data_IF_837161859405
#
_entry.id   IF_837161859405
#
_cell.length_a   1.000
_cell.length_b   1.000
_cell.length_c   1.000
_cell.angle_alpha   90.00
_cell.angle_beta   90.00
_cell.angle_gamma   90.00
#
_symmetry.space_group_name_H-M   'P 1'
#
loop_
_entity.id
_entity.type
_entity.pdbx_description
1 polymer ?
#
# COMPACT_ATOMS: atom_id res chain seq x y z
N UNK A 1 -69.98 0.97 5.04
CA UNK A 1 -68.82 0.54 5.45
C UNK A 1 -67.50 0.92 4.60
N UNK A 2 -66.65 1.71 5.44
CA UNK A 2 -65.78 2.35 4.49
C UNK A 2 -64.08 0.83 4.30
N UNK A 3 -64.06 0.71 3.87
CA UNK A 3 -62.84 -0.68 3.54
C UNK A 3 -61.65 0.43 2.98
N UNK A 4 -61.03 0.53 4.48
CA UNK A 4 -59.27 1.15 4.33
C UNK A 4 -58.62 -0.12 3.75
N UNK A 5 -57.92 0.09 2.75
CA UNK A 5 -57.20 -1.50 2.30
C UNK A 5 -55.48 -0.55 2.41
N UNK A 6 -55.25 -1.71 3.77
CA UNK A 6 -53.51 -0.43 4.14
C UNK A 6 -52.71 -0.78 2.76
N UNK A 7 -51.29 -0.11 2.82
CA UNK A 7 -50.26 -0.45 2.09
C UNK A 7 -49.46 -0.63 3.07
N UNK A 8 -48.68 -1.74 3.14
CA UNK A 8 -47.42 -2.21 3.37
C UNK A 8 -46.62 -1.90 2.55
N UNK A 9 -45.35 -0.92 3.10
CA UNK A 9 -43.70 -0.54 3.16
C UNK A 9 -42.80 -1.49 3.54
N UNK A 10 -42.53 -2.19 2.31
CA UNK A 10 -41.28 -3.09 2.83
C UNK A 10 -39.84 -2.17 2.79
N UNK A 11 -39.52 -1.78 3.67
CA UNK A 11 -38.03 -0.95 3.86
C UNK A 11 -37.30 -1.66 3.98
N UNK A 12 -36.28 -2.04 2.56
CA UNK A 12 -35.09 -2.82 2.71
C UNK A 12 -33.86 -2.11 2.97
N UNK A 13 -33.53 -2.30 4.72
CA UNK A 13 -32.26 -1.96 5.37
C UNK A 13 -31.44 -2.51 4.51
N UNK A 14 -30.28 -1.90 3.67
CA UNK A 14 -29.33 -1.46 3.29
C UNK A 14 -28.01 -1.37 4.93
N UNK A 15 -28.02 -2.76 5.13
CA UNK A 15 -27.08 -2.78 6.64
C UNK A 15 -25.27 -1.90 5.16
N UNK A 16 -24.77 -1.45 5.29
CA UNK A 16 -23.51 -0.75 4.73
C UNK A 16 -22.71 -1.69 5.76
N UNK A 17 -21.97 -2.65 5.06
CA UNK A 17 -21.04 -3.34 5.84
C UNK A 17 -19.69 -2.49 5.34
N UNK A 18 -18.99 -2.19 6.81
CA UNK A 18 -17.89 -1.07 6.29
C UNK A 18 -16.94 -2.50 5.28
N UNK A 19 -16.72 -1.89 4.12
CA UNK A 19 -15.11 -2.74 3.60
C UNK A 19 -14.39 -3.14 4.39
N UNK A 20 -14.40 -4.37 4.98
CA UNK A 20 -13.39 -4.92 5.37
C UNK A 20 -11.83 -4.97 4.93
N UNK A 21 -11.50 -4.00 3.83
CA UNK A 21 -10.19 -3.92 3.37
C UNK A 21 -9.23 -4.39 4.23
N UNK A 22 -9.38 -5.85 4.66
CA UNK A 22 -8.10 -6.49 5.33
C UNK A 22 -7.29 -6.87 4.10
N UNK A 23 -6.67 -5.94 3.44
CA UNK A 23 -5.52 -6.22 2.59
C UNK A 23 -3.76 -6.55 3.04
N UNK A 24 -3.25 -7.26 2.09
CA UNK A 24 -1.86 -7.09 2.33
C UNK A 24 -1.34 -5.89 3.14
N UNK A 25 -0.80 -6.11 4.29
CA UNK A 25 -0.25 -4.99 4.98
C UNK A 25 1.60 -4.89 4.61
N UNK A 26 1.19 -3.84 3.47
CA UNK A 26 2.36 -3.40 2.62
C UNK A 26 3.83 -1.98 3.38
N UNK A 27 3.53 -2.23 5.30
CA UNK A 27 4.08 -1.56 5.79
C UNK A 27 5.47 -2.39 6.20
N UNK A 28 6.23 -1.44 5.99
CA UNK A 28 7.93 -2.08 6.40
C UNK A 28 9.04 -1.60 5.33
N UNK A 29 9.73 -2.54 5.57
CA UNK A 29 10.93 -2.29 4.51
C UNK A 29 10.93 -2.78 3.63
N UNK A 30 11.48 -2.22 2.50
CA UNK A 30 11.80 -3.10 1.25
C UNK A 30 12.97 -2.84 0.50
N UNK A 31 14.00 -3.32 -0.03
CA UNK A 31 14.86 -3.49 -0.96
C UNK A 31 14.83 -3.25 -2.42
N UNK A 32 15.03 -2.40 -2.82
CA UNK A 32 15.39 -2.52 -4.35
C UNK A 32 16.15 -3.34 -4.51
N UNK A 33 15.59 -4.32 -5.89
CA UNK A 33 16.46 -6.14 -6.61
C UNK A 33 16.37 -5.48 -7.68
N UNK A 34 15.99 -5.28 -8.53
CA UNK A 34 16.01 -4.45 -9.83
C UNK A 34 15.84 -3.15 -9.83
N UNK A 35 15.98 -2.59 -11.37
CA UNK A 35 15.54 -1.58 -11.70
C UNK A 35 15.69 0.10 -11.01
N UNK A 36 16.79 0.29 -10.13
CA UNK A 36 16.76 0.96 -8.75
C UNK A 36 17.21 2.31 -9.41
N UNK A 37 16.77 3.44 -8.84
CA UNK A 37 17.04 4.92 -9.13
C UNK A 37 18.66 5.05 -8.99
N UNK A 38 19.38 4.09 -8.00
CA UNK A 38 20.73 4.14 -7.52
C UNK A 38 21.45 2.84 -8.25
N UNK A 39 22.52 3.26 -8.36
CA UNK A 39 23.54 2.47 -8.93
C UNK A 39 23.77 1.04 -8.07
N UNK A 40 23.18 1.13 -6.58
CA UNK A 40 23.26 -0.01 -5.76
C UNK A 40 22.11 -0.65 -4.70
N UNK A 41 21.70 -1.34 -4.02
CA UNK A 41 21.09 -1.35 -3.46
C UNK A 41 20.85 -0.05 -2.04
N UNK A 42 19.71 -0.14 -2.35
CA UNK A 42 18.75 0.69 -0.86
C UNK A 42 17.89 0.29 -0.50
N UNK A 43 17.01 0.76 0.48
CA UNK A 43 16.41 0.42 1.24
C UNK A 43 15.10 1.34 0.91
N UNK A 44 14.15 0.74 0.90
CA UNK A 44 13.31 1.83 0.90
C UNK A 44 12.09 1.69 1.79
N UNK A 45 10.95 2.13 2.22
CA UNK A 45 9.79 1.98 3.05
C UNK A 45 8.26 2.56 3.09
N UNK A 46 7.84 2.01 3.37
CA UNK A 46 6.51 2.12 3.24
C UNK A 46 5.53 2.12 4.28
N UNK A 47 4.88 3.37 4.62
CA UNK A 47 3.87 3.28 5.71
C UNK A 47 2.68 3.33 4.70
N UNK A 48 1.46 2.61 5.56
CA UNK A 48 -0.14 2.17 4.71
C UNK A 48 -0.70 2.74 6.14
N UNK A 49 -1.80 3.29 5.57
CA UNK A 49 -3.13 3.65 6.47
C UNK A 49 -4.05 3.28 5.76
N UNK A 50 -5.05 2.48 6.02
CA UNK A 50 -6.11 1.90 4.98
C UNK A 50 -5.25 2.05 3.42
N UNK A 51 -6.41 2.62 2.56
CA UNK A 51 -6.14 3.02 1.09
C UNK A 51 -4.86 3.35 0.98
N UNK A 52 -4.33 4.84 1.86
CA UNK A 52 -2.83 5.51 1.62
C UNK A 52 -1.51 4.94 2.26
N UNK A 53 -0.96 5.40 0.82
CA UNK A 53 0.55 5.04 0.99
C UNK A 53 1.62 6.18 1.16
N UNK A 54 2.53 6.29 2.04
CA UNK A 54 3.33 6.90 2.26
C UNK A 54 4.74 6.04 1.85
N UNK A 55 5.72 6.82 0.89
CA UNK A 55 6.88 5.70 0.29
C UNK A 55 8.12 7.08 0.45
N UNK A 56 9.42 5.79 0.88
CA UNK A 56 10.37 6.21 0.72
C UNK A 56 11.51 5.49 -0.27
N UNK A 57 11.75 5.81 -1.26
CA UNK A 57 12.44 4.98 -2.14
C UNK A 57 13.89 4.80 -1.80
N UNK A 58 14.60 4.27 -2.51
CA UNK A 58 16.17 3.81 -1.87
C UNK A 58 17.14 4.66 -2.12
N UNK A 59 16.73 5.84 -2.75
CA UNK A 59 17.60 7.27 -2.91
C UNK A 59 16.99 8.44 -1.90
N UNK A 60 15.92 8.27 -0.60
CA UNK A 60 15.33 9.02 0.34
C UNK A 60 14.41 9.99 -0.60
N UNK A 61 14.13 9.87 -1.98
CA UNK A 61 12.84 10.46 -2.07
C UNK A 61 11.36 10.33 -1.71
N UNK A 62 10.63 11.01 -0.85
CA UNK A 62 9.51 10.55 -0.16
C UNK A 62 8.15 10.41 -1.65
N UNK A 63 7.57 9.77 -1.59
CA UNK A 63 6.02 10.11 -2.24
C UNK A 63 4.67 9.89 -1.52
N UNK A 64 4.25 10.50 -2.25
CA UNK A 64 2.21 9.45 -1.62
C UNK A 64 2.32 8.36 -2.58
N UNK A 65 1.10 7.76 -2.00
CA UNK A 65 0.45 7.08 -2.99
C UNK A 65 -0.96 6.26 -2.22
N UNK A 66 -1.23 5.57 -3.00
CA UNK A 66 -2.30 4.59 -2.92
C UNK A 66 -2.51 3.05 -3.40
N UNK A 67 -3.18 2.35 -2.74
CA UNK A 67 -3.94 1.31 -3.39
C UNK A 67 -5.15 1.73 -4.06
N UNK A 68 -4.96 1.56 -5.96
CA UNK A 68 -5.99 1.92 -6.72
C UNK A 68 -7.30 0.77 -6.50
N UNK A 69 -6.71 -0.42 -6.64
CA UNK A 69 -7.90 -1.95 -6.15
C UNK A 69 -7.03 -3.01 -5.83
N UNK A 70 -7.30 -3.70 -5.00
CA UNK A 70 -6.61 -4.87 -4.24
C UNK A 70 -5.47 -5.74 -5.47
N UNK A 71 -4.26 -5.38 -5.12
CA UNK A 71 -3.33 -5.78 -6.02
C UNK A 71 -2.51 -4.70 -6.94
N UNK A 72 -3.16 -3.56 -6.94
CA UNK A 72 -2.36 -2.59 -7.76
C UNK A 72 -2.38 -1.50 -7.08
N UNK A 73 -0.94 -0.81 -7.17
CA UNK A 73 -0.71 0.64 -6.33
C UNK A 73 -0.91 2.10 -7.07
N UNK A 74 -1.15 3.22 -7.16
CA UNK A 74 -0.50 4.35 -7.89
C UNK A 74 0.63 5.30 -6.79
N UNK A 75 1.56 5.74 -7.34
CA UNK A 75 2.59 6.40 -7.11
C UNK A 75 2.38 7.81 -7.24
N UNK A 76 1.72 8.62 -6.61
CA UNK A 76 1.81 9.87 -6.99
C UNK A 76 3.32 10.83 -7.83
N UNK A 77 4.09 10.79 -7.18
CA UNK A 77 5.19 12.03 -7.20
C UNK A 77 6.08 11.12 -8.55
N UNK A 78 6.00 9.30 -8.78
CA UNK A 78 6.52 9.14 -10.10
C UNK A 78 5.49 8.66 -11.44
N UNK A 79 4.50 9.19 -10.85
CA UNK A 79 3.13 8.76 -11.95
C UNK A 79 2.70 7.63 -12.33
N UNK A 80 2.98 6.62 -11.76
CA UNK A 80 3.40 4.88 -12.19
C UNK A 80 2.81 4.27 -11.09
N UNK A 81 1.92 3.53 -11.71
CA UNK A 81 1.57 2.11 -11.21
C UNK A 81 2.29 0.96 -10.48
N UNK A 82 2.18 0.53 -9.51
CA UNK A 82 2.98 -1.06 -9.28
C UNK A 82 1.60 -2.14 -8.97
N UNK A 83 2.00 -3.13 -9.18
CA UNK A 83 1.46 -4.29 -8.55
C UNK A 83 2.09 -5.03 -7.35
N UNK A 84 1.66 -5.47 -6.28
CA UNK A 84 2.25 -6.04 -5.36
C UNK A 84 1.56 -7.68 -5.08
N UNK A 85 2.37 -8.59 -4.56
CA UNK A 85 2.41 -10.05 -4.27
C UNK A 85 1.25 -9.99 -3.45
N UNK A 86 0.23 -11.12 -3.35
CA UNK A 86 -0.28 -11.35 -2.17
C UNK A 86 0.12 -11.83 -0.70
N UNK A 87 1.18 -12.17 -0.65
CA UNK A 87 1.98 -11.77 0.48
C UNK A 87 2.65 -10.60 0.71
N UNK A 88 2.44 -9.76 -0.03
CA UNK A 88 3.33 -8.27 0.01
C UNK A 88 4.53 -8.36 0.18
N UNK A 89 5.19 -9.52 -0.25
CA UNK A 89 7.00 -9.95 -0.69
C UNK A 89 7.53 -9.02 -1.74
N UNK A 90 6.60 -8.58 -2.77
CA UNK A 90 7.28 -8.27 -3.79
C UNK A 90 6.27 -7.21 -4.22
N UNK A 91 7.20 -6.09 -4.80
CA UNK A 91 5.81 -4.94 -5.33
C UNK A 91 7.06 -4.65 -6.72
N UNK A 92 6.24 -4.95 -7.85
CA UNK A 92 6.82 -4.57 -9.27
C UNK A 92 6.27 -3.53 -9.77
N UNK A 93 7.10 -2.30 -10.30
CA UNK A 93 6.53 -0.81 -10.78
C UNK A 93 6.53 -1.16 -12.32
N UNK A 94 5.52 -0.44 -13.03
CA UNK A 94 5.18 -0.41 -14.19
C UNK A 94 7.00 -0.24 -14.98
N UNK A 95 7.62 0.36 -14.36
CA UNK A 95 8.46 1.06 -15.11
C UNK A 95 9.94 -0.27 -15.27
N UNK A 96 9.49 -1.30 -14.23
CA UNK A 96 10.54 -2.67 -14.06
C UNK A 96 11.20 -2.34 -12.94
N UNK A 97 10.90 -1.33 -12.19
CA UNK A 97 11.63 -1.41 -11.16
C UNK A 97 11.06 -2.61 -9.77
N UNK A 98 12.12 -3.17 -9.36
CA UNK A 98 11.28 -4.72 -8.34
C UNK A 98 11.65 -3.97 -6.90
N UNK A 99 11.08 -3.89 -6.36
CA UNK A 99 11.08 -3.78 -4.31
C UNK A 99 10.63 -4.86 -4.01
N UNK A 100 11.70 -5.73 -3.20
CA UNK A 100 11.32 -7.17 -2.37
C UNK A 100 11.33 -6.60 -0.63
N UNK A 101 10.60 -7.19 -0.09
CA UNK A 101 10.05 -7.33 1.69
C UNK A 101 11.61 -7.33 1.89
N UNK A 102 12.08 -6.65 3.08
CA UNK A 102 13.41 -6.20 3.77
C UNK A 102 13.02 -7.46 4.77
N UNK A 103 13.23 -8.74 4.63
CA UNK A 103 13.38 -9.66 6.46
C UNK A 103 14.13 -8.89 7.06
N UNK A 104 13.57 -8.16 8.17
CA UNK A 104 14.23 -7.85 9.43
C UNK A 104 15.66 -8.67 9.58
N UNK A 105 16.79 -7.99 9.01
CA UNK A 105 17.98 -8.29 9.69
C UNK A 105 18.27 -7.30 10.93
N UNK A 106 19.35 -8.03 11.43
CA UNK A 106 19.58 -7.01 13.08
C UNK A 106 19.79 -5.60 12.74
N UNK A 107 18.97 -4.62 13.68
CA UNK A 107 19.53 -3.12 13.09
C UNK A 107 20.73 -3.36 13.35
N UNK A 108 21.18 -2.32 12.02
CA UNK A 108 22.79 -1.65 11.60
C UNK A 108 22.93 -0.88 13.04
N UNK A 109 24.35 -1.19 13.42
CA UNK A 109 24.91 -0.36 14.68
C UNK A 109 24.24 0.79 14.17
N UNK A 110 23.79 1.82 15.05
CA UNK A 110 23.59 3.22 14.87
C UNK A 110 25.00 4.20 15.13
N UNK A 111 25.49 4.37 13.89
CA UNK A 111 27.03 5.27 14.08
C UNK A 111 26.54 6.33 14.88
N UNK A 112 26.88 6.56 16.06
CA UNK A 112 26.96 7.13 17.09
C UNK A 112 27.38 8.40 16.20
N UNK A 113 26.73 9.52 15.90
CA UNK A 113 27.53 11.00 15.45
C UNK A 113 28.12 11.04 16.74
N UNK A 114 29.40 11.22 16.23
CA UNK A 114 30.46 11.83 17.13
C UNK A 114 29.77 13.49 16.88
N UNK A 115 29.39 13.92 17.83
CA UNK A 115 29.59 15.63 18.08
C UNK A 115 31.22 15.83 18.65
#
# INVERSE_FOLDING_TARGET
MRTVLGAIAMSAAVVATDASAQGVNLTGPYRCVAGCASAGPGLSFITQNGWELNLVNEVGQPSRGWVDYPGRLWIARANLGAIYSPDGMIIQFDNGTIWQRALEGPPAPQRRRRR
#
